data_IF_990195201428
#
_entry.id   IF_990195201428
#
_cell.length_a   1.000
_cell.length_b   1.000
_cell.length_c   1.000
_cell.angle_alpha   90.00
_cell.angle_beta   90.00
_cell.angle_gamma   90.00
#
_symmetry.space_group_name_H-M   'P 1'
#
loop_
_entity.id
_entity.type
_entity.pdbx_description
1 polymer ?
#
# COMPACT_ATOMS: atom_id res chain seq x y z
N UNK A 1 18.89 -3.85 -12.77
CA UNK A 1 17.68 -4.51 -12.17
C UNK A 1 17.93 -5.03 -10.65
N UNK A 2 16.84 -4.84 -9.96
CA UNK A 2 16.16 -5.10 -8.92
C UNK A 2 16.82 -6.59 -8.67
N UNK A 3 17.33 -7.10 -7.77
CA UNK A 3 17.76 -8.67 -6.89
C UNK A 3 16.70 -8.72 -6.37
N UNK A 4 15.78 -9.35 -6.32
CA UNK A 4 14.55 -9.15 -5.34
C UNK A 4 14.63 -10.83 -4.72
N UNK A 5 15.66 -11.70 -4.98
CA UNK A 5 16.25 -12.80 -3.78
C UNK A 5 17.11 -12.17 -2.70
N UNK A 6 17.25 -10.69 -2.92
CA UNK A 6 18.28 -9.51 -1.96
C UNK A 6 17.07 -9.08 -1.16
N UNK A 7 16.17 -9.49 -0.67
CA UNK A 7 14.92 -8.90 -0.16
C UNK A 7 14.66 -9.17 1.78
N UNK A 8 14.61 -8.56 2.48
CA UNK A 8 14.91 -8.77 4.27
C UNK A 8 13.98 -7.73 4.58
N UNK A 9 12.98 -8.25 5.52
CA UNK A 9 12.77 -6.94 6.57
C UNK A 9 13.72 -6.26 7.35
N UNK A 10 13.71 -4.98 7.61
CA UNK A 10 14.69 -4.49 7.66
C UNK A 10 14.36 -3.96 9.54
N UNK A 11 12.84 -3.00 9.64
CA UNK A 11 12.56 -3.13 11.13
C UNK A 11 10.57 -3.00 10.99
N UNK A 12 10.47 -3.01 11.93
CA UNK A 12 9.13 -3.13 12.39
C UNK A 12 8.95 -1.80 13.25
N UNK A 13 8.83 -0.49 12.63
CA UNK A 13 8.59 0.70 13.69
C UNK A 13 7.18 1.14 13.86
N UNK A 14 7.63 1.28 15.05
CA UNK A 14 6.86 1.47 16.37
C UNK A 14 6.71 2.89 17.00
N UNK A 15 7.97 4.27 15.98
CA UNK A 15 8.21 4.91 16.66
C UNK A 15 8.42 5.87 15.07
N UNK A 16 8.67 7.23 15.42
CA UNK A 16 9.53 8.08 14.36
C UNK A 16 10.64 8.16 14.49
N UNK A 17 11.55 8.20 15.01
CA UNK A 17 12.48 8.02 15.34
C UNK A 17 13.55 6.53 14.52
N UNK A 18 12.58 5.71 14.39
CA UNK A 18 12.64 4.35 14.05
C UNK A 18 12.71 4.31 12.23
N UNK A 19 12.19 5.10 11.44
CA UNK A 19 12.12 5.24 10.08
C UNK A 19 13.45 5.48 9.39
N UNK A 20 13.63 4.38 8.26
CA UNK A 20 14.60 4.22 7.91
C UNK A 20 14.69 5.47 6.84
N UNK A 21 14.55 7.05 7.09
CA UNK A 21 14.39 7.83 6.22
C UNK A 21 15.88 8.66 5.62
N UNK A 22 15.85 9.32 4.65
CA UNK A 22 17.61 9.84 4.34
C UNK A 22 18.14 8.95 3.59
N UNK A 23 17.67 8.00 3.00
CA UNK A 23 18.82 7.22 2.05
C UNK A 23 18.05 6.96 0.74
N UNK A 24 16.90 5.75 0.68
CA UNK A 24 16.69 5.08 -0.51
C UNK A 24 15.34 5.62 -1.02
N UNK A 25 15.01 5.52 -1.84
CA UNK A 25 13.33 5.70 -2.48
C UNK A 25 12.28 4.18 -1.58
N UNK A 26 11.12 5.43 -1.09
CA UNK A 26 10.47 4.57 -0.80
C UNK A 26 9.34 4.44 -1.24
N UNK A 27 8.94 3.36 -1.64
CA UNK A 27 7.42 2.35 -2.15
C UNK A 27 6.49 2.77 -1.02
N UNK A 28 5.30 3.01 -0.57
CA UNK A 28 4.32 3.04 0.44
C UNK A 28 3.13 2.03 -0.14
N UNK A 29 2.56 1.46 0.88
CA UNK A 29 1.88 0.57 0.52
C UNK A 29 0.69 0.86 1.76
N UNK A 30 -0.11 1.58 1.05
CA UNK A 30 -1.68 1.89 2.19
C UNK A 30 -2.69 1.11 1.74
N UNK A 31 -3.68 1.06 2.60
CA UNK A 31 -5.09 0.57 1.83
C UNK A 31 -6.06 -0.17 3.58
N UNK A 32 -7.18 -0.48 3.48
CA UNK A 32 -7.93 -1.00 4.45
C UNK A 32 -7.11 -2.63 5.24
N UNK A 33 -7.60 -2.67 6.25
CA UNK A 33 -7.06 -4.02 6.58
C UNK A 33 -8.00 -5.08 6.12
N UNK A 34 -6.99 -6.19 5.62
CA UNK A 34 -7.62 -7.46 5.00
C UNK A 34 -8.12 -6.97 3.25
N UNK A 35 -7.21 -5.61 2.66
CA UNK A 35 -7.68 -5.37 0.94
C UNK A 35 -6.99 -6.14 0.27
N UNK A 36 -5.35 -7.28 0.92
CA UNK A 36 -4.38 -7.72 0.24
C UNK A 36 -3.54 -6.75 0.12
N UNK A 37 -3.14 -6.25 1.01
CA UNK A 37 -1.61 -5.39 0.77
C UNK A 37 -0.52 -6.14 1.38
N UNK A 38 -0.33 -7.50 2.27
CA UNK A 38 0.79 -8.50 2.13
C UNK A 38 0.86 -9.28 0.86
N UNK A 39 -0.27 -9.66 0.73
CA UNK A 39 -0.48 -10.42 -0.44
C UNK A 39 0.48 -10.03 -2.40
N UNK A 40 -0.10 -8.44 -2.15
CA UNK A 40 0.21 -7.72 -3.35
C UNK A 40 1.82 -7.74 -3.18
N UNK A 41 2.33 -7.21 -1.77
CA UNK A 41 4.16 -7.28 -1.31
C UNK A 41 4.42 -8.88 -1.76
N UNK A 42 3.85 -9.60 -1.44
CA UNK A 42 4.84 -10.67 -1.47
C UNK A 42 4.91 -11.62 -3.10
N UNK A 43 3.46 -10.93 -3.85
CA UNK A 43 3.46 -11.02 -5.44
C UNK A 43 4.54 -10.80 -5.83
N UNK A 44 4.96 -9.31 -5.71
CA UNK A 44 6.21 -8.16 -6.01
C UNK A 44 6.85 -8.76 -5.88
N UNK A 45 7.38 -9.17 -4.65
CA UNK A 45 8.81 -9.46 -4.33
C UNK A 45 8.84 -11.16 -4.59
N UNK A 46 8.03 -11.65 -5.27
CA UNK A 46 8.34 -13.41 -5.38
C UNK A 46 8.57 -13.97 -4.32
N UNK A 47 7.72 -13.54 -3.09
CA UNK A 47 7.96 -14.41 -1.87
C UNK A 47 6.76 -14.74 -1.15
N UNK A 48 6.76 -16.17 -0.59
CA UNK A 48 5.43 -16.77 -0.11
C UNK A 48 4.77 -16.18 1.44
N UNK A 49 5.73 -15.76 2.37
CA UNK A 49 5.61 -15.06 3.14
C UNK A 49 6.35 -14.10 4.05
N UNK A 50 6.93 -13.53 3.53
CA UNK A 50 8.05 -12.18 3.74
C UNK A 50 6.93 -11.05 4.21
N UNK A 51 6.00 -10.52 4.00
CA UNK A 51 5.23 -9.74 4.33
C UNK A 51 3.94 -10.68 5.07
N UNK A 52 3.66 -10.30 6.31
CA UNK A 52 2.87 -11.33 7.20
C UNK A 52 1.55 -10.79 6.80
N UNK A 53 0.48 -11.98 6.48
CA UNK A 53 -0.85 -11.92 6.70
C UNK A 53 -1.08 -11.58 7.98
N UNK A 54 -1.83 -10.76 8.30
CA UNK A 54 -2.38 -10.53 10.34
C UNK A 54 -3.47 -10.89 9.74
N UNK A 55 -3.40 -11.89 11.27
CA UNK A 55 -4.45 -12.61 11.67
C UNK A 55 -4.89 -12.39 12.62
N UNK A 56 -4.05 -11.76 13.54
CA UNK A 56 -4.31 -11.53 14.74
C UNK A 56 -4.37 -10.07 15.51
N UNK A 57 -5.77 -9.73 15.65
CA UNK A 57 -5.80 -8.12 16.38
C UNK A 57 -5.38 -7.91 17.48
N UNK A 58 -4.83 -7.10 17.84
CA UNK A 58 -4.05 -6.56 19.20
C UNK A 58 -2.35 -6.60 19.35
N UNK A 59 -2.08 -6.50 18.37
CA UNK A 59 -0.79 -6.23 18.27
C UNK A 59 -0.14 -4.86 17.95
N UNK A 60 0.92 -4.16 18.13
CA UNK A 60 1.59 -2.64 18.42
C UNK A 60 1.44 -2.30 16.95
N UNK A 61 0.61 -1.27 16.73
CA UNK A 61 0.91 -0.61 15.00
C UNK A 61 2.01 -0.34 14.99
N UNK A 62 2.46 -1.05 13.88
CA UNK A 62 3.79 -0.61 13.27
C UNK A 62 3.63 -0.20 12.21
N UNK A 63 4.77 0.79 10.71
CA UNK A 63 5.16 0.62 9.95
C UNK A 63 6.04 -0.62 9.46
N UNK A 64 5.98 -1.29 8.46
CA UNK A 64 7.05 -2.02 8.06
C UNK A 64 7.96 -2.37 7.06
N UNK A 65 8.87 -2.50 7.08
CA UNK A 65 10.14 -1.54 5.84
C UNK A 65 11.16 -2.93 5.50
N UNK A 66 10.83 -2.99 4.56
CA UNK A 66 11.35 -4.11 3.52
C UNK A 66 12.73 -3.46 2.47
N UNK A 67 13.77 -3.56 2.90
CA UNK A 67 14.75 -3.21 1.96
C UNK A 67 14.87 -4.76 0.47
N UNK A 68 14.78 -3.68 -0.10
CA UNK A 68 15.27 -4.72 -2.11
C UNK A 68 16.33 -4.41 -2.07
N UNK A 69 17.51 -5.28 -2.58
CA UNK A 69 18.76 -5.22 -3.25
C UNK A 69 19.77 -3.77 -2.69
N UNK A 70 19.27 -3.18 -1.78
CA UNK A 70 19.83 -1.87 -1.07
C UNK A 70 19.64 -0.91 -1.93
N UNK A 71 18.89 -0.54 -2.58
CA UNK A 71 18.58 0.23 -3.44
C UNK A 71 17.32 0.95 -3.57
N UNK A 72 16.04 -0.04 -2.84
CA UNK A 72 14.61 0.62 -2.98
C UNK A 72 14.60 0.41 -1.50
N UNK A 73 13.43 0.49 -0.90
CA UNK A 73 12.51 0.24 0.62
C UNK A 73 10.67 0.19 0.23
N UNK A 74 10.52 -1.16 0.34
CA UNK A 74 8.50 -0.79 0.52
C UNK A 74 8.45 -0.94 1.90
N UNK A 75 7.77 0.49 2.40
CA UNK A 75 7.14 0.37 3.77
C UNK A 75 5.65 0.11 3.64
N UNK A 76 5.18 -0.90 4.34
CA UNK A 76 4.16 -1.48 4.64
C UNK A 76 3.56 -0.67 5.96
N UNK A 77 2.51 0.30 5.83
CA UNK A 77 1.53 0.76 6.19
C UNK A 77 0.51 -0.14 6.85
N UNK A 78 0.35 0.77 8.28
CA UNK A 78 -0.55 -0.48 9.20
C UNK A 78 -2.07 -0.79 8.39
N UNK A 79 -2.78 -1.38 7.97
CA UNK A 79 -4.24 -0.92 7.48
C UNK A 79 -5.14 -0.58 8.15
N UNK A 80 -6.01 0.40 7.75
CA UNK A 80 -7.25 1.41 8.79
C UNK A 80 -8.12 0.33 8.59
N UNK A 81 -9.84 0.91 9.35
CA UNK A 81 -10.68 0.07 8.79
C UNK A 81 -10.91 -1.00 9.82
N UNK A 82 -10.37 -1.08 11.13
CA UNK A 82 -11.11 -2.00 12.15
C UNK A 82 -11.38 -1.66 12.81
N UNK A 83 -13.28 -1.62 12.93
CA UNK A 83 -13.92 -1.15 13.60
C UNK A 83 -14.03 -2.06 15.15
N UNK A 84 -12.92 -2.53 15.58
CA UNK A 84 -12.91 -3.06 16.86
C UNK A 84 -11.44 -2.97 17.72
N UNK A 85 -11.18 -1.72 17.52
CA UNK A 85 -9.86 -0.88 17.85
C UNK A 85 -10.16 0.03 18.65
N UNK A 86 -9.57 0.13 19.94
CA UNK A 86 -9.99 0.99 20.98
C UNK A 86 -9.82 2.44 20.63
N UNK A 87 -10.33 3.31 21.21
CA UNK A 87 -10.26 4.87 20.30
C UNK A 87 -8.40 5.27 20.79
N UNK A 88 -7.71 5.14 21.85
CA UNK A 88 -6.24 5.19 21.69
C UNK A 88 -5.69 4.07 20.61
N UNK A 89 -5.84 3.30 20.35
CA UNK A 89 -5.63 2.88 19.14
C UNK A 89 -5.67 3.20 18.16
N UNK A 90 -6.68 4.22 17.63
CA UNK A 90 -7.10 4.57 16.74
C UNK A 90 -5.91 5.85 16.40
N UNK A 91 -5.93 6.84 17.46
CA UNK A 91 -4.94 7.92 17.12
C UNK A 91 -3.81 7.77 17.40
N UNK A 92 -3.14 6.41 18.10
CA UNK A 92 -1.64 6.03 17.56
C UNK A 92 -1.21 5.27 16.04
N UNK A 93 -2.48 4.87 15.59
CA UNK A 93 -2.38 4.61 14.42
C UNK A 93 -2.27 6.09 13.36
N UNK A 94 -2.86 7.19 13.48
CA UNK A 94 -3.43 8.42 12.89
C UNK A 94 -2.16 8.81 12.77
N UNK A 95 -1.51 9.05 14.18
CA UNK A 95 -0.27 9.70 14.49
C UNK A 95 0.88 9.01 14.04
N UNK A 96 1.21 7.80 13.68
CA UNK A 96 2.42 6.92 13.55
C UNK A 96 2.12 7.56 11.96
N UNK A 97 0.81 6.88 11.35
CA UNK A 97 0.97 7.04 10.17
C UNK A 97 1.51 8.65 9.38
N UNK A 98 0.62 9.48 9.98
CA UNK A 98 0.95 11.00 9.62
C UNK A 98 2.53 11.67 9.72
N UNK A 99 3.08 10.86 10.63
CA UNK A 99 4.57 10.95 10.95
C UNK A 99 5.49 10.90 10.04
N UNK A 100 5.18 9.38 9.64
CA UNK A 100 5.73 9.00 8.50
C UNK A 100 5.42 9.21 7.47
N UNK A 101 4.15 9.52 7.07
CA UNK A 101 3.90 10.44 5.51
C UNK A 101 4.52 11.67 5.36
N UNK A 102 4.26 12.46 6.29
CA UNK A 102 5.06 14.10 6.48
C UNK A 102 6.11 14.21 6.63
N UNK A 103 7.01 13.15 7.61
CA UNK A 103 8.59 13.39 7.94
C UNK A 103 9.42 12.95 6.98
N UNK A 104 9.15 11.88 6.48
CA UNK A 104 9.51 11.28 5.53
C UNK A 104 9.87 11.59 3.57
N UNK A 105 11.25 12.41 3.26
CA UNK A 105 10.96 12.68 2.03
C UNK A 105 11.30 11.74 1.26
N UNK A 106 11.54 10.80 1.20
CA UNK A 106 12.42 9.53 0.15
C UNK A 106 11.05 8.85 -0.22
N UNK A 107 9.76 9.28 0.19
CA UNK A 107 8.60 8.79 -0.46
C UNK A 107 8.43 9.28 -1.77
N UNK A 108 8.53 7.74 -2.66
CA UNK A 108 9.09 8.42 -4.20
C UNK A 108 7.32 7.70 -4.60
N UNK A 109 6.75 6.48 -4.41
CA UNK A 109 5.36 6.45 -4.54
C UNK A 109 4.33 5.62 -3.44
N UNK A 110 3.28 6.28 -3.76
CA UNK A 110 2.33 5.42 -3.18
C UNK A 110 1.14 4.97 -3.70
N UNK A 111 1.04 3.37 -3.11
CA UNK A 111 0.34 2.14 -3.76
C UNK A 111 -1.16 2.93 -2.88
N UNK A 112 -2.20 3.14 -3.35
CA UNK A 112 -3.26 3.11 -2.53
C UNK A 112 -4.36 1.84 -2.91
N UNK A 113 -4.06 0.98 -2.34
CA UNK A 113 -5.02 -0.60 -2.44
C UNK A 113 -6.32 -0.78 -1.84
N UNK A 114 -7.52 -0.73 -2.89
CA UNK A 114 -8.90 -0.89 -3.14
C UNK A 114 -9.31 -1.82 -3.47
N UNK A 115 -10.14 -2.82 -2.60
CA UNK A 115 -10.73 -3.68 -2.94
C UNK A 115 -12.00 -3.96 -4.02
N UNK A 116 -11.73 -4.01 -5.17
CA UNK A 116 -12.51 -4.14 -6.49
C UNK A 116 -13.81 -4.68 -6.24
N UNK A 117 -14.37 -5.82 -5.40
CA UNK A 117 -15.59 -6.06 -4.84
C UNK A 117 -16.58 -5.31 -4.40
N UNK A 118 -15.48 -4.23 -3.47
CA UNK A 118 -15.93 -3.50 -1.68
C UNK A 118 -16.29 -1.66 -2.37
N UNK A 119 -14.97 -1.26 -3.35
CA UNK A 119 -15.21 -0.06 -3.97
C UNK A 119 -14.15 0.52 -3.13
N UNK A 120 -14.36 2.34 -2.94
CA UNK A 120 -13.66 2.73 -2.36
C UNK A 120 -14.80 3.36 -0.87
N UNK A 121 -14.04 3.62 -0.05
CA UNK A 121 -14.71 3.97 1.73
C UNK A 121 -14.29 5.26 1.76
N UNK A 122 -14.68 5.45 2.74
CA UNK A 122 -14.74 6.75 3.55
C UNK A 122 -13.05 6.80 3.61
N UNK A 123 -12.66 5.83 4.18
CA UNK A 123 -11.34 6.09 4.55
C UNK A 123 -10.31 6.11 3.12
N UNK A 124 -10.63 5.64 2.78
CA UNK A 124 -9.84 5.57 1.16
C UNK A 124 -9.69 6.84 0.47
N UNK A 125 -11.22 7.39 0.79
CA UNK A 125 -11.37 8.94 -0.24
C UNK A 125 -10.41 9.99 1.27
N UNK A 126 -9.98 9.72 2.18
CA UNK A 126 -9.53 10.64 3.07
C UNK A 126 -8.25 10.68 2.94
N UNK A 127 -7.82 8.93 2.63
CA UNK A 127 -6.53 9.25 2.15
C UNK A 127 -5.83 9.35 0.28
N UNK A 128 -7.00 9.04 -0.05
CA UNK A 128 -6.74 9.71 -1.59
C UNK A 128 -6.75 11.44 -1.40
N UNK A 129 -7.72 11.78 -0.97
CA UNK A 129 -7.50 13.49 -0.62
C UNK A 129 -6.23 14.05 0.11
N UNK A 130 -5.86 13.19 0.89
CA UNK A 130 -4.22 13.59 1.37
C UNK A 130 -3.20 13.38 0.31
N UNK A 131 -3.21 12.21 -0.58
CA UNK A 131 -2.33 12.17 -1.54
C UNK A 131 -2.35 13.22 -2.57
N UNK A 132 -3.91 13.66 -3.25
CA UNK A 132 -3.70 14.31 -3.54
C UNK A 132 -3.28 16.32 -3.31
N UNK A 133 -3.20 16.51 -1.80
CA UNK A 133 -3.06 17.67 -1.18
C UNK A 133 -1.33 17.78 -1.07
N UNK A 134 -0.93 16.55 -0.91
CA UNK A 134 0.50 16.37 -0.47
C UNK A 134 1.68 16.50 -2.00
N UNK A 135 1.09 16.30 -3.05
CA UNK A 135 1.81 16.26 -4.33
C UNK A 135 2.73 14.65 -4.27
N UNK A 136 2.39 13.95 -3.22
CA UNK A 136 3.35 12.18 -3.54
C UNK A 136 3.00 11.97 -4.72
N UNK A 137 3.47 11.46 -5.36
CA UNK A 137 3.14 10.82 -6.50
C UNK A 137 2.26 9.33 -5.83
N UNK A 138 1.39 8.99 -7.00
CA UNK A 138 0.46 7.59 -6.24
C UNK A 138 -0.78 7.16 -7.51
N UNK A 139 -0.44 5.56 -6.99
CA UNK A 139 -1.38 4.81 -8.17
C UNK A 139 -3.23 4.37 -7.20
N UNK A 140 -3.51 3.77 -7.70
CA UNK A 140 -4.66 3.01 -7.32
C UNK A 140 -4.81 1.45 -7.31
N UNK A 141 -4.32 0.77 -6.61
CA UNK A 141 -3.95 -0.86 -6.98
C UNK A 141 -5.79 -1.27 -6.79
N UNK A 142 -6.43 -1.92 -7.79
CA UNK A 142 -7.65 -2.45 -7.41
C UNK A 142 -7.60 -3.75 -7.26
N UNK A 143 -7.59 -3.91 -6.15
CA UNK A 143 -7.13 -5.56 -5.42
C UNK A 143 -8.07 -6.48 -5.69
N UNK A 144 -8.03 -7.94 -6.05
CA UNK A 144 -9.06 -9.87 -6.21
C UNK A 144 -9.31 -9.21 -7.28
N UNK A 145 -8.95 -8.98 -7.80
CA UNK A 145 -9.60 -8.85 -9.87
C UNK A 145 -10.44 -10.26 -9.76
N UNK A 146 -9.57 -11.13 -9.58
CA UNK A 146 -9.47 -12.80 -9.95
C UNK A 146 -11.21 -13.04 -9.45
N UNK A 147 -11.50 -12.23 -8.39
CA UNK A 147 -13.11 -12.51 -7.50
C UNK A 147 -14.30 -11.53 -8.53
N UNK A 148 -14.12 -10.95 -9.66
CA UNK A 148 -14.83 -10.77 -10.81
C UNK A 148 -14.86 -10.60 -12.05
N UNK A 149 -15.85 -11.41 -12.68
CA UNK A 149 -16.19 -11.69 -13.89
C UNK A 149 -15.66 -10.48 -15.01
N UNK A 150 -15.62 -10.05 -16.01
CA UNK A 150 -15.28 -9.34 -16.78
C UNK A 150 -15.77 -8.24 -17.01
N UNK A 151 -17.16 -8.75 -16.82
CA UNK A 151 -18.41 -7.07 -16.96
C UNK A 151 -17.55 -6.68 -15.18
N UNK A 152 -18.28 -7.06 -14.36
CA UNK A 152 -18.09 -6.57 -13.33
C UNK A 152 -16.63 -5.82 -12.95
N UNK A 153 -15.59 -6.16 -13.53
CA UNK A 153 -14.37 -6.48 -13.18
C UNK A 153 -14.08 -4.79 -14.03
N UNK A 154 -14.52 -4.54 -15.40
CA UNK A 154 -14.69 -2.87 -16.41
C UNK A 154 -15.11 -2.69 -15.54
N UNK A 155 -16.54 -2.36 -14.99
CA UNK A 155 -17.23 -1.53 -13.97
C UNK A 155 -16.51 -1.54 -12.83
N UNK A 156 -16.35 -2.17 -11.83
CA UNK A 156 -15.27 -1.87 -10.93
C UNK A 156 -14.14 -0.52 -11.15
N UNK A 157 -13.60 -1.04 -12.29
CA UNK A 157 -12.27 -0.31 -12.34
C UNK A 157 -12.81 1.36 -13.08
N UNK A 158 -14.49 1.17 -13.94
CA UNK A 158 -14.35 2.28 -14.29
C UNK A 158 -14.96 3.53 -13.38
N UNK A 159 -15.80 2.42 -12.36
CA UNK A 159 -15.84 3.53 -10.67
C UNK A 159 -14.63 4.03 -10.12
N UNK A 160 -13.48 3.67 -10.21
CA UNK A 160 -12.09 4.09 -9.72
C UNK A 160 -12.04 5.29 -10.42
N UNK A 161 -11.46 4.60 -11.82
CA UNK A 161 -11.51 5.72 -12.78
C UNK A 161 -12.46 7.11 -12.62
N UNK A 162 -13.77 7.24 -12.72
CA UNK A 162 -14.03 8.39 -13.06
C UNK A 162 -14.38 8.72 -11.52
N UNK A 163 -14.34 8.36 -10.11
CA UNK A 163 -14.01 8.80 -8.80
C UNK A 163 -13.01 10.25 -8.84
N UNK A 164 -13.53 11.44 -8.39
CA UNK A 164 -13.07 12.49 -8.58
C UNK A 164 -12.03 12.47 -7.15
N UNK A 165 -12.18 11.78 -6.18
CA UNK A 165 -10.77 11.74 -5.21
C UNK A 165 -9.71 10.41 -6.24
N UNK A 166 -9.97 9.97 -6.83
CA UNK A 166 -8.97 9.49 -7.78
C UNK A 166 -8.05 10.07 -8.56
N UNK A 167 -8.66 11.26 -9.09
CA UNK A 167 -8.65 12.07 -9.73
C UNK A 167 -7.71 11.60 -11.52
N UNK A 168 -6.02 12.12 -11.74
CA UNK A 168 -5.92 11.63 -12.87
C UNK A 168 -4.77 10.47 -12.45
N UNK A 169 -4.67 9.96 -11.11
CA UNK A 169 -3.72 8.59 -10.61
C UNK A 169 -4.45 7.35 -11.66
N UNK A 170 -3.31 6.72 -12.04
CA UNK A 170 -3.09 5.72 -12.22
C UNK A 170 -4.25 4.54 -12.01
N UNK A 171 -4.98 3.32 -12.60
CA UNK A 171 -5.80 2.48 -12.00
C UNK A 171 -5.34 1.16 -12.37
N UNK A 172 -5.05 0.46 -11.36
CA UNK A 172 -4.21 -0.60 -11.97
C UNK A 172 -4.73 -2.47 -11.12
N UNK A 173 -5.92 -2.91 -12.20
CA UNK A 173 -6.65 -3.79 -11.34
C UNK A 173 -5.45 -5.36 -11.14
N UNK A 174 -5.42 -5.72 -10.12
CA UNK A 174 -4.65 -6.36 -9.45
C UNK A 174 -5.30 -8.07 -8.92
N UNK A 175 -4.74 -9.07 -9.29
CA UNK A 175 -4.62 -10.56 -8.58
C UNK A 175 -3.42 -11.01 -8.08
N UNK A 176 -3.45 -11.49 -6.55
CA UNK A 176 -2.22 -11.99 -6.16
C UNK A 176 -2.17 -13.45 -6.44
N UNK A 177 -3.58 -13.90 -6.80
CA UNK A 177 -3.75 -15.51 -7.14
C UNK A 177 -3.34 -16.01 -8.62
N UNK A 178 -3.31 -15.01 -9.59
CA UNK A 178 -2.89 -15.22 -10.86
C UNK A 178 -1.85 -14.29 -11.61
N UNK A 179 -1.51 -13.44 -10.52
CA UNK A 179 -0.12 -12.20 -11.00
C UNK A 179 -0.79 -11.18 -12.30
N UNK A 180 -2.26 -11.16 -12.43
CA UNK A 180 -2.35 -10.39 -12.94
C UNK A 180 -1.79 -8.62 -12.68
N UNK A 181 -1.28 -7.48 -13.66
CA UNK A 181 -1.29 -6.87 -12.96
C UNK A 181 -0.16 -6.20 -12.46
N UNK A 182 0.99 -7.46 -12.12
CA UNK A 182 1.90 -7.26 -11.46
C UNK A 182 2.94 -6.70 -11.76
N UNK A 183 3.36 -6.81 -13.60
CA UNK A 183 4.39 -5.43 -14.18
C UNK A 183 3.86 -4.65 -14.66
N UNK A 184 2.35 -4.27 -14.86
CA UNK A 184 2.23 -3.09 -14.50
C UNK A 184 2.24 -1.85 -13.39
N UNK A 185 2.12 -2.42 -12.08
CA UNK A 185 2.49 -2.28 -10.88
C UNK A 185 4.21 -1.80 -10.79
N UNK A 186 4.95 -2.87 -10.99
CA UNK A 186 6.27 -2.41 -11.18
C UNK A 186 6.97 -1.55 -12.09
N UNK A 187 6.01 -1.19 -13.57
CA UNK A 187 6.08 -0.65 -14.27
C UNK A 187 6.08 1.00 -13.51
N UNK A 188 5.04 0.89 -12.69
CA UNK A 188 4.57 2.39 -11.84
C UNK A 188 6.13 2.50 -10.76
N UNK A 189 6.30 1.69 -10.33
CA UNK A 189 7.27 1.53 -9.48
C UNK A 189 8.39 2.08 -9.64
N UNK A 190 9.56 1.52 -11.06
CA UNK A 190 10.68 1.51 -11.87
C UNK A 190 10.33 3.19 -12.32
N UNK A 191 9.16 3.61 -13.22
CA UNK A 191 8.96 5.28 -13.54
C UNK A 191 9.23 6.63 -12.23
N UNK A 192 9.23 5.63 -10.69
CA UNK A 192 9.53 6.85 -10.17
C UNK A 192 10.71 6.83 -8.65
N UNK A 193 11.44 5.36 -9.64
CA UNK A 193 12.93 5.38 -8.04
C UNK A 193 13.90 5.90 -9.36
#
# INVERSE_FOLDING_TARGET
MLNLNNTSLIISAGRPEQFPCGGLPQIVFSGRSNVGKSSLINTLLNRKALARVSGSPGKTVTVNFYGIDGKLIFADLPGYGFAKRSYEKKEDFSSLVDAYLTGCSDIALILQLVDLKVGLTEYDRMMLDWMNKSGVPFCVIGTKADKLNKTELNKAVQALVTDKSVGAAPVIPFSSLNGTGKDDVWRQITNNV
#
